data_IF_523911457025
#
_entry.id   IF_523911457025
#
_cell.length_a   1.000
_cell.length_b   1.000
_cell.length_c   1.000
_cell.angle_alpha   90.00
_cell.angle_beta   90.00
_cell.angle_gamma   90.00
#
_symmetry.space_group_name_H-M   'P 1'
#
loop_
_entity.id
_entity.type
_entity.pdbx_description
1 polymer ?
#
# COMPACT_ATOMS: atom_id res chain seq x y z
N UNK A 1 -52.77 16.64 -56.85
CA UNK A 1 -52.43 15.89 -58.23
C UNK A 1 -50.90 15.70 -58.58
N UNK A 2 -50.60 14.54 -58.38
CA UNK A 2 -49.30 14.03 -59.35
C UNK A 2 -47.98 14.28 -58.34
N UNK A 3 -47.33 13.88 -57.52
CA UNK A 3 -46.51 13.19 -57.50
C UNK A 3 -44.69 13.07 -57.96
N UNK A 4 -44.07 13.42 -58.23
CA UNK A 4 -42.84 12.57 -58.75
C UNK A 4 -42.35 11.63 -58.13
N UNK A 5 -41.58 10.51 -58.67
CA UNK A 5 -41.15 9.17 -58.25
C UNK A 5 -39.50 9.31 -57.79
N UNK A 6 -38.90 8.28 -56.92
CA UNK A 6 -37.67 8.35 -56.34
C UNK A 6 -36.61 8.02 -57.83
N UNK A 7 -35.77 8.50 -57.67
CA UNK A 7 -34.35 7.88 -57.86
C UNK A 7 -33.27 7.18 -57.43
N UNK A 8 -33.28 5.77 -57.25
CA UNK A 8 -32.31 4.78 -56.88
C UNK A 8 -31.14 4.79 -57.55
N UNK A 9 -30.46 4.79 -56.82
CA UNK A 9 -28.49 4.27 -56.79
C UNK A 9 -27.88 3.45 -55.72
N UNK A 10 -28.26 2.40 -56.66
CA UNK A 10 -27.61 1.13 -56.14
C UNK A 10 -25.86 1.48 -55.54
N UNK A 11 -25.10 0.98 -54.57
CA UNK A 11 -23.83 0.56 -55.04
C UNK A 11 -22.93 0.02 -53.70
N UNK A 12 -22.72 -1.10 -53.02
CA UNK A 12 -21.36 -1.75 -52.34
C UNK A 12 -21.28 -1.20 -51.46
N UNK A 13 -21.70 -2.11 -50.55
CA UNK A 13 -20.87 -1.95 -48.72
C UNK A 13 -19.42 -2.48 -48.99
N UNK A 14 -18.10 -1.65 -48.66
CA UNK A 14 -17.08 -2.05 -48.25
C UNK A 14 -16.59 -2.66 -47.21
N UNK A 15 -16.15 -3.45 -46.95
CA UNK A 15 -15.57 -3.19 -45.08
C UNK A 15 -14.35 -3.37 -45.14
N UNK A 16 -13.90 -2.22 -44.72
CA UNK A 16 -12.50 -1.99 -44.01
C UNK A 16 -12.39 -2.52 -43.14
N UNK A 17 -11.30 -3.49 -42.83
CA UNK A 17 -11.08 -3.67 -42.51
C UNK A 17 -9.66 -2.94 -41.76
N UNK A 18 -9.74 -2.66 -40.68
CA UNK A 18 -8.59 -1.59 -40.23
C UNK A 18 -7.54 -2.89 -40.13
N UNK A 19 -6.74 -3.05 -40.36
CA UNK A 19 -5.26 -3.86 -40.24
C UNK A 19 -4.36 -2.78 -39.54
N UNK A 20 -4.18 -3.10 -38.29
CA UNK A 20 -2.75 -2.01 -38.07
C UNK A 20 -1.43 -2.96 -37.85
N UNK A 21 -0.85 -1.89 -38.68
CA UNK A 21 0.54 -2.99 -38.12
C UNK A 21 1.07 -2.73 -36.92
N UNK A 22 1.80 -4.40 -36.68
CA UNK A 22 2.43 -4.83 -35.31
C UNK A 22 3.80 -4.03 -36.23
N UNK A 23 4.24 -2.54 -35.85
CA UNK A 23 5.58 -2.28 -35.80
C UNK A 23 6.51 -2.56 -34.67
N UNK A 24 7.50 -3.23 -34.68
CA UNK A 24 8.61 -3.50 -33.60
C UNK A 24 9.79 -1.86 -33.83
N UNK A 25 9.29 -1.61 -33.01
CA UNK A 25 10.40 -0.22 -32.60
C UNK A 25 11.22 -0.67 -30.90
N UNK A 26 12.43 -1.47 -31.79
CA UNK A 26 13.21 -1.31 -30.90
C UNK A 26 14.12 0.03 -31.43
N UNK A 27 14.05 0.67 -30.40
CA UNK A 27 14.86 1.97 -30.25
C UNK A 27 15.50 2.44 -28.95
N UNK A 28 16.58 2.31 -29.19
CA UNK A 28 17.38 2.37 -28.18
C UNK A 28 17.34 4.04 -27.09
N UNK A 29 17.57 3.75 -25.69
CA UNK A 29 17.27 4.96 -24.63
C UNK A 29 18.44 5.32 -25.36
N UNK A 30 18.77 6.21 -25.29
CA UNK A 30 20.12 7.94 -25.19
C UNK A 30 19.60 8.08 -23.86
N UNK A 31 21.04 7.97 -23.11
CA UNK A 31 20.69 8.84 -21.68
C UNK A 31 20.60 10.23 -21.68
N UNK A 32 19.78 10.76 -21.44
CA UNK A 32 18.95 12.65 -20.84
C UNK A 32 20.25 12.57 -19.39
N UNK A 33 20.88 13.13 -20.01
CA UNK A 33 22.06 14.05 -18.77
C UNK A 33 21.55 14.83 -17.94
N UNK A 34 21.73 14.72 -16.90
CA UNK A 34 21.18 15.67 -15.70
C UNK A 34 19.58 15.58 -14.73
N UNK A 35 19.80 14.36 -13.68
CA UNK A 35 18.17 14.49 -13.19
C UNK A 35 19.34 14.42 -11.45
N UNK A 36 18.91 15.07 -10.39
CA UNK A 36 19.30 14.65 -9.58
C UNK A 36 19.27 14.25 -8.31
N UNK A 37 17.87 13.28 -8.82
CA UNK A 37 17.28 12.10 -8.18
C UNK A 37 18.13 10.72 -8.23
N UNK A 38 19.21 11.12 -9.30
CA UNK A 38 20.25 9.61 -10.42
C UNK A 38 21.90 9.63 -9.04
N UNK A 39 21.58 11.16 -8.51
CA UNK A 39 22.87 11.21 -7.79
C UNK A 39 22.72 10.52 -6.47
N UNK A 40 21.53 9.80 -5.85
CA UNK A 40 21.71 9.02 -4.87
C UNK A 40 21.59 7.60 -5.16
N UNK A 41 21.35 7.30 -6.24
CA UNK A 41 22.00 5.33 -6.52
C UNK A 41 22.85 4.93 -6.09
N UNK A 42 24.04 5.48 -5.89
CA UNK A 42 25.26 4.85 -5.35
C UNK A 42 25.14 4.60 -3.79
N UNK A 43 24.36 4.97 -3.25
CA UNK A 43 24.17 5.64 -1.89
C UNK A 43 23.17 3.87 -1.07
N UNK A 44 22.07 3.77 -1.90
CA UNK A 44 21.52 2.20 -1.79
C UNK A 44 22.18 0.79 -1.65
N UNK A 45 23.28 1.05 -2.45
CA UNK A 45 24.01 -0.34 -2.90
C UNK A 45 25.24 -0.46 -2.04
N UNK A 46 25.55 0.20 -0.38
CA UNK A 46 26.68 0.08 0.18
C UNK A 46 26.18 -1.03 1.10
N UNK A 47 27.15 -2.01 1.24
CA UNK A 47 26.28 -3.01 2.49
C UNK A 47 26.48 -2.82 3.92
N UNK A 48 25.64 -3.09 4.67
CA UNK A 48 25.19 -2.90 6.02
C UNK A 48 26.12 -3.56 6.98
N UNK A 49 26.90 -3.23 7.75
CA UNK A 49 27.43 -3.88 8.26
C UNK A 49 26.66 -4.44 9.74
N UNK A 50 27.22 -5.92 9.48
CA UNK A 50 26.90 -6.92 10.85
C UNK A 50 26.21 -6.29 12.36
N UNK A 51 25.12 -6.30 12.30
CA UNK A 51 24.41 -5.96 13.97
C UNK A 51 24.81 -6.80 14.73
N UNK A 52 25.79 -7.76 14.70
CA UNK A 52 26.58 -8.81 16.03
C UNK A 52 27.64 -8.06 16.43
N UNK A 53 28.48 -6.94 16.40
CA UNK A 53 29.11 -6.15 16.91
C UNK A 53 28.64 -4.93 17.81
N UNK A 54 27.05 -4.38 18.38
CA UNK A 54 26.84 -4.28 19.19
C UNK A 54 26.91 -4.32 20.85
N UNK A 55 28.15 -3.62 21.20
CA UNK A 55 28.07 -3.92 22.87
C UNK A 55 26.98 -3.96 24.09
N UNK A 56 26.65 -4.72 24.11
CA UNK A 56 25.52 -4.93 25.10
C UNK A 56 25.68 -4.35 26.75
N UNK A 57 25.50 -3.84 27.37
CA UNK A 57 25.56 -3.48 28.28
C UNK A 57 25.01 -4.78 29.48
N UNK A 58 25.49 -5.54 30.68
CA UNK A 58 25.01 -6.21 31.04
C UNK A 58 24.32 -6.01 32.51
N UNK A 59 22.70 -6.49 32.37
CA UNK A 59 21.31 -6.22 33.11
C UNK A 59 21.85 -6.95 34.03
N UNK A 60 21.72 -6.99 35.53
CA UNK A 60 21.86 -8.32 36.39
C UNK A 60 20.30 -8.45 36.44
N UNK A 61 20.16 -10.14 37.14
CA UNK A 61 18.96 -10.69 37.12
C UNK A 61 18.62 -10.50 38.35
N UNK A 62 17.32 -9.95 38.27
CA UNK A 62 16.49 -10.01 39.34
C UNK A 62 15.71 -11.44 39.49
N UNK A 63 16.11 -12.50 40.79
CA UNK A 63 14.85 -13.64 40.39
C UNK A 63 13.66 -13.99 41.29
N UNK A 64 12.63 -14.89 39.96
CA UNK A 64 11.90 -14.66 40.70
C UNK A 64 11.17 -16.23 40.83
N UNK A 65 11.59 -17.26 41.50
CA UNK A 65 11.64 -18.50 41.55
C UNK A 65 10.02 -19.14 41.79
N UNK A 66 9.68 -19.92 41.16
CA UNK A 66 9.03 -20.86 41.16
C UNK A 66 7.21 -20.40 41.80
N UNK A 67 6.44 -21.56 40.49
CA UNK A 67 5.61 -22.14 41.08
C UNK A 67 3.87 -22.32 40.91
N UNK A 68 3.23 -22.31 39.90
CA UNK A 68 1.87 -22.96 39.77
C UNK A 68 2.13 -23.09 38.45
N UNK A 69 1.71 -24.45 38.12
CA UNK A 69 1.10 -25.31 36.53
C UNK A 69 -0.22 -24.36 36.48
N UNK A 70 -0.53 -23.53 35.86
CA UNK A 70 -1.63 -23.30 35.39
C UNK A 70 -2.50 -24.51 34.19
N UNK A 71 -3.41 -25.14 34.39
CA UNK A 71 -4.58 -25.85 33.32
C UNK A 71 -4.72 -24.51 32.28
N UNK A 72 -4.96 -24.96 31.14
CA UNK A 72 -5.23 -24.50 29.60
C UNK A 72 -6.70 -23.86 29.75
N UNK A 73 -6.77 -22.49 29.95
CA UNK A 73 -7.95 -21.49 29.82
C UNK A 73 -7.83 -21.40 27.81
N UNK A 74 -7.37 -21.88 27.24
CA UNK A 74 -7.69 -21.91 25.86
C UNK A 74 -8.80 -22.50 25.51
N UNK A 75 -10.39 -21.80 25.36
CA UNK A 75 -11.61 -22.16 25.48
C UNK A 75 -12.39 -21.48 25.80
N UNK A 76 -13.16 -20.34 24.70
CA UNK A 76 -14.00 -19.09 25.01
C UNK A 76 -13.85 -17.61 25.69
N UNK A 77 -12.61 -17.06 24.74
CA UNK A 77 -13.43 -15.82 25.13
C UNK A 77 -13.34 -15.25 23.81
N UNK A 78 -14.35 -15.07 22.89
CA UNK A 78 -14.59 -14.56 21.88
C UNK A 78 -15.07 -13.18 22.40
N UNK A 79 -14.60 -12.25 22.73
CA UNK A 79 -14.88 -11.09 23.33
C UNK A 79 -16.05 -10.76 22.24
N UNK A 80 -17.47 -10.56 23.64
CA UNK A 80 -19.03 -10.25 22.79
C UNK A 80 -19.16 -9.27 21.72
N UNK A 81 -18.01 -8.16 21.30
CA UNK A 81 -17.60 -7.03 21.17
C UNK A 81 -17.24 -7.35 19.46
N UNK A 82 -16.71 -8.74 19.32
CA UNK A 82 -16.08 -8.67 17.83
C UNK A 82 -17.10 -9.22 16.70
N UNK A 83 -17.60 -9.53 16.55
CA UNK A 83 -18.51 -9.23 15.73
C UNK A 83 -19.00 -8.58 15.14
N UNK A 84 -19.06 -6.98 16.35
CA UNK A 84 -19.16 -5.86 15.87
C UNK A 84 -17.65 -5.06 15.59
N UNK A 85 -15.98 -4.99 16.16
CA UNK A 85 -15.43 -4.57 15.38
C UNK A 85 -15.10 -5.51 13.67
N UNK A 86 -15.53 -6.58 13.64
CA UNK A 86 -14.89 -6.75 11.87
C UNK A 86 -16.22 -6.08 11.30
N UNK A 87 -17.10 -6.26 11.66
CA UNK A 87 -18.63 -5.64 11.19
C UNK A 87 -18.41 -3.59 11.18
N UNK A 88 -17.78 -3.01 11.89
CA UNK A 88 -17.66 -1.75 11.94
C UNK A 88 -16.24 -1.48 10.89
N UNK A 89 -15.55 -2.51 11.13
CA UNK A 89 -14.10 -2.49 9.77
C UNK A 89 -14.95 -2.66 8.27
N UNK A 90 -15.81 -3.40 8.49
CA UNK A 90 -15.80 -3.71 7.35
C UNK A 90 -17.11 -2.87 6.57
N UNK A 91 -17.93 -2.10 7.26
CA UNK A 91 -18.34 -0.94 7.55
C UNK A 91 -17.60 0.38 6.64
N UNK A 92 -16.40 0.44 7.61
CA UNK A 92 -15.85 2.17 7.21
C UNK A 92 -15.07 1.33 5.74
N UNK A 93 -14.56 0.22 5.81
CA UNK A 93 -13.73 -0.04 4.47
C UNK A 93 -14.65 0.11 3.34
N UNK A 94 -15.69 0.41 3.48
CA UNK A 94 -16.76 1.14 1.96
C UNK A 94 -17.06 2.34 2.27
N UNK A 95 -16.88 2.93 3.06
CA UNK A 95 -17.76 4.48 2.80
C UNK A 95 -16.42 5.75 1.80
N UNK A 96 -17.71 5.51 1.01
CA UNK A 96 -17.13 6.33 0.11
C UNK A 96 -15.80 7.60 0.18
N UNK A 97 -16.15 8.23 1.21
CA UNK A 97 -14.92 9.25 2.17
C UNK A 97 -13.63 8.39 2.32
N UNK A 98 -13.27 7.43 2.76
CA UNK A 98 -12.21 6.39 2.72
C UNK A 98 -11.41 5.80 1.63
N UNK A 99 -12.38 5.77 0.37
CA UNK A 99 -11.54 5.14 -1.04
C UNK A 99 -11.16 6.73 -2.13
N UNK A 100 -10.06 6.56 -2.50
CA UNK A 100 -9.59 6.75 -3.58
C UNK A 100 -10.46 7.16 -5.12
N UNK A 101 -11.03 7.39 -5.52
CA UNK A 101 -11.15 7.43 -7.08
C UNK A 101 -10.21 6.57 -7.60
N UNK A 102 -10.59 5.35 -8.27
CA UNK A 102 -9.87 4.91 -9.03
C UNK A 102 -9.42 4.79 -10.68
N UNK A 103 -9.97 6.30 -10.85
CA UNK A 103 -9.70 6.44 -12.17
C UNK A 103 -8.98 8.11 -11.89
N UNK A 104 -8.95 8.17 -10.76
CA UNK A 104 -8.12 9.67 -10.59
C UNK A 104 -6.93 10.16 -11.62
N UNK A 105 -6.07 9.42 -11.95
CA UNK A 105 -5.36 9.52 -12.83
C UNK A 105 -5.44 9.94 -13.97
N UNK A 106 -6.60 9.67 -14.27
CA UNK A 106 -7.36 9.96 -16.12
C UNK A 106 -8.04 11.68 -15.59
N UNK A 107 -8.73 11.11 -14.59
CA UNK A 107 -9.95 12.72 -14.37
C UNK A 107 -9.04 13.58 -13.31
N UNK A 108 -9.17 13.72 -12.53
CA UNK A 108 -8.52 14.45 -11.60
C UNK A 108 -7.17 15.09 -11.80
N UNK A 109 -6.11 14.08 -12.23
CA UNK A 109 -4.59 14.30 -12.56
C UNK A 109 -4.15 14.53 -14.18
N UNK A 110 -6.10 14.40 -14.71
CA UNK A 110 -5.69 15.04 -16.49
C UNK A 110 -4.51 13.94 -17.37
N UNK A 111 -4.43 12.64 -16.84
CA UNK A 111 -3.50 11.69 -17.83
C UNK A 111 -1.89 12.45 -17.13
N UNK A 112 -1.69 13.47 -16.60
CA UNK A 112 -0.65 13.97 -16.55
C UNK A 112 0.48 13.59 -15.59
N UNK A 113 -0.20 12.51 -14.32
CA UNK A 113 0.12 11.59 -13.71
C UNK A 113 0.01 10.13 -14.26
N UNK A 114 1.10 9.38 -14.31
CA UNK A 114 0.82 8.18 -14.87
C UNK A 114 0.61 7.24 -13.60
N UNK A 115 0.90 5.35 -13.84
CA UNK A 115 0.76 4.50 -13.21
C UNK A 115 2.14 4.31 -12.65
N UNK A 116 3.15 4.63 -13.25
CA UNK A 116 4.85 4.50 -13.37
C UNK A 116 5.23 5.34 -12.83
N UNK A 117 5.06 6.51 -12.32
CA UNK A 117 5.12 7.64 -12.15
C UNK A 117 4.80 7.43 -10.35
N UNK A 118 3.40 7.15 -10.24
CA UNK A 118 2.72 6.60 -8.89
C UNK A 118 3.39 5.75 -8.46
N UNK A 119 3.77 4.72 -8.83
CA UNK A 119 4.82 3.28 -8.30
C UNK A 119 6.22 4.41 -8.05
N UNK A 120 7.00 4.50 -8.80
CA UNK A 120 8.10 5.39 -8.36
C UNK A 120 8.27 6.15 -6.95
N UNK A 121 7.19 7.42 -6.69
CA UNK A 121 6.58 7.58 -5.68
C UNK A 121 6.11 7.30 -4.84
N UNK A 122 5.94 5.94 -4.16
CA UNK A 122 5.36 4.98 -3.24
C UNK A 122 6.73 4.46 -3.16
N UNK A 123 7.88 3.85 -3.79
CA UNK A 123 8.51 3.23 -3.62
C UNK A 123 9.98 4.41 -3.11
N UNK A 124 9.69 5.83 -3.18
CA UNK A 124 10.58 7.02 -2.68
C UNK A 124 9.97 6.82 -1.24
N UNK A 125 8.50 6.97 -1.10
CA UNK A 125 8.04 7.32 0.52
C UNK A 125 8.29 5.74 1.40
N UNK A 126 8.32 4.66 0.77
CA UNK A 126 9.08 3.63 1.51
C UNK A 126 10.39 3.76 1.94
N UNK A 127 11.28 4.27 1.05
CA UNK A 127 12.51 4.91 1.23
C UNK A 127 12.60 6.03 2.46
N UNK A 128 11.84 6.70 1.98
CA UNK A 128 12.12 7.68 3.06
C UNK A 128 11.29 7.41 4.66
N UNK A 129 10.04 7.20 4.50
CA UNK A 129 10.47 6.11 5.92
C UNK A 129 10.82 5.42 6.48
N UNK A 130 11.56 4.79 6.04
CA UNK A 130 12.95 4.04 6.46
C UNK A 130 13.81 4.80 7.04
N UNK A 131 14.10 5.86 6.56
CA UNK A 131 15.33 6.83 6.95
C UNK A 131 14.96 7.64 8.18
N UNK A 132 13.53 8.20 8.33
CA UNK A 132 13.22 8.59 8.92
C UNK A 132 13.01 7.70 10.24
N UNK A 133 13.02 6.25 10.34
CA UNK A 133 13.74 5.38 11.27
C UNK A 133 12.18 5.17 12.32
N UNK A 134 12.23 3.64 12.96
CA UNK A 134 11.34 3.38 13.74
C UNK A 134 9.86 3.97 13.64
N UNK A 135 9.39 3.75 12.33
CA UNK A 135 8.00 4.52 12.23
C UNK A 135 7.12 3.46 12.90
N UNK A 136 5.72 3.35 13.16
CA UNK A 136 5.18 2.34 13.22
C UNK A 136 4.60 1.39 12.18
N UNK A 137 4.42 0.28 12.52
CA UNK A 137 4.13 -0.73 11.67
C UNK A 137 2.46 0.06 10.50
N UNK A 138 2.52 -0.58 9.41
CA UNK A 138 1.43 0.45 8.66
C UNK A 138 1.46 1.72 8.57
N UNK A 139 2.49 2.49 8.81
CA UNK A 139 2.60 3.83 8.30
C UNK A 139 2.80 3.81 6.96
N UNK A 140 3.39 3.16 6.47
CA UNK A 140 2.99 3.71 4.80
C UNK A 140 2.18 2.90 4.20
N UNK A 141 1.16 1.96 4.39
CA UNK A 141 0.11 1.85 4.22
C UNK A 141 -0.86 2.77 4.33
N UNK A 142 -0.88 3.27 5.42
CA UNK A 142 -1.98 4.40 5.87
C UNK A 142 -1.23 5.76 4.79
N UNK A 143 -0.30 6.34 4.78
CA UNK A 143 -0.05 6.98 3.94
C UNK A 143 0.04 7.22 2.33
N UNK A 144 0.06 5.76 2.13
CA UNK A 144 -0.15 5.47 0.18
C UNK A 144 -1.67 5.69 0.37
N UNK A 145 -2.92 5.35 1.11
CA UNK A 145 -4.28 5.22 1.60
C UNK A 145 -4.62 7.10 1.39
N UNK A 146 -3.63 7.77 2.09
CA UNK A 146 -3.74 9.23 2.10
C UNK A 146 -3.24 10.13 1.10
N UNK A 147 -2.03 9.47 0.01
CA UNK A 147 -1.73 9.63 -0.91
C UNK A 147 -2.75 9.91 -2.26
N UNK A 148 -3.50 8.00 -2.32
CA UNK A 148 -4.29 7.65 -3.29
C UNK A 148 -5.70 9.14 -2.92
N UNK A 149 -6.09 9.28 -1.98
CA UNK A 149 -7.30 10.28 -1.71
C UNK A 149 -7.47 11.53 -1.86
N UNK A 150 -6.00 12.04 -1.62
CA UNK A 150 -5.16 13.43 -1.97
C UNK A 150 -5.74 13.68 -3.69
N UNK A 151 -4.59 12.69 -4.01
CA UNK A 151 -4.50 12.95 -5.53
C UNK A 151 -5.96 12.93 -6.35
N UNK A 152 -6.69 11.69 -5.51
CA UNK A 152 -8.27 12.10 -5.82
C UNK A 152 -9.39 13.37 -5.71
N UNK A 153 -8.92 14.32 -4.97
CA UNK A 153 -9.41 15.36 -4.84
C UNK A 153 -8.50 16.36 -5.43
N UNK A 154 -7.45 16.36 -5.52
CA UNK A 154 -6.57 17.87 -5.83
C UNK A 154 -5.70 17.60 -7.31
N UNK A 155 -5.53 18.34 -7.78
CA UNK A 155 -4.64 18.70 -8.99
C UNK A 155 -3.06 18.60 -7.77
N UNK A 156 -2.18 17.44 -8.41
CA UNK A 156 -1.14 18.10 -8.20
C UNK A 156 -0.21 18.27 -9.30
N UNK A 157 0.96 19.14 -9.74
CA UNK A 157 1.73 18.84 -10.48
C UNK A 157 2.95 18.03 -10.62
N UNK A 158 2.54 17.50 -11.72
CA UNK A 158 3.41 15.91 -11.73
C UNK A 158 4.96 16.25 -12.58
N UNK A 159 5.57 17.01 -11.61
CA UNK A 159 7.28 16.94 -10.94
C UNK A 159 7.17 16.72 -10.21
N UNK A 160 8.53 16.02 -9.97
CA UNK A 160 9.13 15.19 -8.43
C UNK A 160 9.05 16.03 -7.30
N UNK A 161 9.39 17.42 -7.29
CA UNK A 161 9.31 18.05 -6.03
C UNK A 161 8.24 18.21 -5.15
N UNK A 162 6.72 18.39 -6.17
CA UNK A 162 5.96 18.46 -5.76
C UNK A 162 5.14 17.26 -5.19
N UNK A 163 4.62 16.39 -5.61
CA UNK A 163 4.78 14.62 -5.58
C UNK A 163 5.43 14.31 -4.07
N UNK A 164 6.91 14.54 -4.22
CA UNK A 164 7.31 14.51 -3.03
C UNK A 164 7.22 15.08 -1.89
N UNK A 165 6.72 16.37 -2.14
CA UNK A 165 6.49 16.91 -0.92
C UNK A 165 5.24 16.52 -0.47
N UNK A 166 4.08 16.11 -1.02
CA UNK A 166 2.64 15.33 -0.76
C UNK A 166 2.77 14.27 -0.36
N UNK A 167 3.95 13.45 -0.65
CA UNK A 167 3.83 12.03 -0.35
C UNK A 167 4.80 11.87 1.05
N UNK A 168 5.83 12.96 1.48
CA UNK A 168 6.54 13.29 2.45
C UNK A 168 5.20 13.82 3.78
N UNK A 169 4.41 14.40 3.08
CA UNK A 169 3.78 15.09 3.85
C UNK A 169 2.76 13.95 4.42
N UNK A 170 2.08 13.08 3.92
CA UNK A 170 1.20 11.66 3.52
C UNK A 170 1.87 10.57 4.38
N UNK A 171 3.29 10.36 4.73
CA UNK A 171 4.07 9.92 5.46
C UNK A 171 4.01 9.88 7.16
N UNK A 172 4.19 11.53 6.93
CA UNK A 172 4.49 12.34 8.61
C UNK A 172 2.66 11.78 8.96
N UNK A 173 1.81 12.36 8.33
CA UNK A 173 0.77 12.13 8.78
C UNK A 173 0.08 10.95 8.84
N UNK A 174 0.50 9.90 8.08
CA UNK A 174 -0.04 8.20 8.35
C UNK A 174 1.40 7.81 9.73
N UNK A 175 2.24 8.55 9.98
CA UNK A 175 3.15 8.00 11.43
C UNK A 175 2.23 8.84 12.66
N UNK A 176 2.01 10.17 12.55
CA UNK A 176 1.02 10.41 13.57
C UNK A 176 -0.07 9.85 14.12
N UNK A 177 -1.05 9.09 12.76
CA UNK A 177 -2.00 8.79 12.99
C UNK A 177 -2.06 7.20 13.53
N UNK A 178 -1.12 5.97 13.50
CA UNK A 178 -0.88 4.95 13.94
C UNK A 178 -0.33 5.17 14.92
N UNK A 179 0.37 6.14 15.04
CA UNK A 179 1.02 6.27 17.05
C UNK A 179 0.78 7.82 17.29
N UNK A 180 -0.86 7.82 17.94
CA UNK A 180 -1.28 9.13 18.33
C UNK A 180 -0.72 9.71 19.35
N UNK A 181 0.33 9.10 20.39
CA UNK A 181 0.60 9.52 21.14
C UNK A 181 2.14 9.72 21.56
N UNK A 182 2.81 9.67 20.17
CA UNK A 182 4.05 9.99 19.46
C UNK A 182 4.35 11.74 18.84
N UNK A 183 4.78 12.28 20.52
CA UNK A 183 5.35 13.59 19.98
C UNK A 183 6.59 13.14 19.10
N UNK A 184 6.68 12.97 18.16
CA UNK A 184 7.64 12.51 17.24
C UNK A 184 7.40 13.40 15.69
N UNK A 185 8.53 14.50 15.88
CA UNK A 185 9.00 15.41 14.84
C UNK A 185 9.22 14.58 13.62
N UNK A 186 9.20 15.85 12.29
CA UNK A 186 10.14 15.16 11.76
C UNK A 186 11.61 15.08 11.79
N UNK A 187 12.46 14.07 11.32
CA UNK A 187 14.15 14.81 11.01
C UNK A 187 14.47 15.50 10.06
N UNK A 188 14.64 16.87 10.40
CA UNK A 188 15.14 17.91 9.34
C UNK A 188 16.59 17.54 8.69
N UNK A 189 17.26 16.75 9.21
CA UNK A 189 18.63 16.30 8.12
C UNK A 189 18.06 15.33 6.96
N UNK A 190 16.67 14.46 7.67
CA UNK A 190 16.43 13.68 6.61
C UNK A 190 15.30 14.25 5.48
N UNK A 191 14.85 15.30 5.76
CA UNK A 191 13.58 15.97 5.49
C UNK A 191 14.89 16.94 4.39
N UNK A 192 15.63 17.69 4.44
CA UNK A 192 16.93 18.40 4.00
C UNK A 192 17.30 17.32 2.63
N UNK A 193 17.86 16.05 3.41
CA UNK A 193 18.47 15.26 2.14
C UNK A 193 17.56 14.58 1.00
N UNK A 194 16.34 14.18 1.76
CA UNK A 194 15.44 13.56 0.60
C UNK A 194 14.49 14.82 -0.28
N UNK A 195 14.11 16.59 0.18
CA UNK A 195 13.69 16.79 -0.65
C UNK A 195 13.70 18.33 -0.98
N UNK A 196 15.17 18.67 0.06
CA UNK A 196 15.89 19.83 -0.37
C UNK A 196 15.18 21.05 0.43
N UNK A 197 14.11 20.69 1.00
CA UNK A 197 13.53 21.92 1.64
C UNK A 197 13.39 21.40 3.54
N UNK A 198 12.56 22.25 4.37
CA UNK A 198 12.60 22.57 5.53
C UNK A 198 11.41 21.50 6.07
N UNK A 199 11.39 21.36 7.07
CA UNK A 199 10.13 20.04 8.41
C UNK A 199 9.37 21.45 7.84
N UNK A 200 9.04 22.69 8.48
CA UNK A 200 7.78 23.53 7.96
C UNK A 200 6.88 23.55 6.93
N UNK A 201 7.84 23.04 5.81
CA UNK A 201 7.09 23.23 4.62
C UNK A 201 6.60 21.95 4.32
N UNK A 202 7.17 20.83 5.45
CA UNK A 202 6.27 19.58 5.26
C UNK A 202 4.56 19.80 5.71
N UNK A 203 5.30 20.05 7.42
CA UNK A 203 4.13 20.54 8.28
C UNK A 203 2.86 21.33 7.42
N UNK A 204 3.14 22.27 6.91
CA UNK A 204 2.10 23.36 5.78
C UNK A 204 1.59 22.09 5.24
N UNK A 205 2.23 21.47 4.68
CA UNK A 205 1.66 20.44 3.24
C UNK A 205 0.85 19.77 4.38
N UNK A 206 1.35 18.77 5.03
CA UNK A 206 0.77 18.12 5.95
C UNK A 206 -0.87 18.27 6.44
N UNK A 207 -0.57 20.04 6.68
CA UNK A 207 -2.26 20.83 7.62
C UNK A 207 -3.28 20.51 6.28
N UNK A 208 -2.53 20.91 4.70
CA UNK A 208 -3.05 20.98 3.51
C UNK A 208 -3.87 19.71 3.35
N UNK A 209 -2.98 18.61 3.23
CA UNK A 209 -3.36 16.84 3.19
C UNK A 209 -5.08 16.85 4.50
N UNK A 210 -4.65 17.07 5.57
CA UNK A 210 -5.55 17.07 6.20
C UNK A 210 -6.78 17.40 6.54
N UNK A 211 -6.77 18.71 5.57
CA UNK A 211 -7.87 19.43 5.17
C UNK A 211 -8.76 18.86 3.89
N UNK A 212 -7.72 18.52 2.91
CA UNK A 212 -7.87 17.66 1.81
C UNK A 212 -9.38 16.26 2.28
N UNK A 213 -8.77 15.71 3.03
CA UNK A 213 -8.95 13.75 3.48
C UNK A 213 -10.34 14.62 3.99
N UNK A 214 -11.10 16.06 4.62
CA UNK A 214 -11.83 15.97 5.58
C UNK A 214 -12.10 15.60 6.60
N UNK A 215 -11.25 15.20 7.33
CA UNK A 215 -11.47 14.49 8.53
C UNK A 215 -11.72 12.90 8.62
N UNK A 216 -12.36 12.55 7.64
CA UNK A 216 -12.19 10.75 7.42
C UNK A 216 -10.85 10.52 6.82
N UNK A 217 -10.34 10.00 8.38
CA UNK A 217 -8.49 9.97 8.08
C UNK A 217 -9.10 8.03 8.85
N UNK A 218 -9.74 7.50 9.37
CA UNK A 218 -9.62 6.28 10.38
C UNK A 218 -9.98 5.07 9.23
N UNK A 219 -10.31 5.13 7.73
CA UNK A 219 -10.19 4.06 6.90
C UNK A 219 -9.56 3.21 7.17
N UNK A 220 -10.01 1.66 7.56
CA UNK A 220 -9.11 0.83 7.33
C UNK A 220 -7.96 0.38 6.11
N UNK A 221 -6.85 -0.05 6.18
CA UNK A 221 -6.57 -0.20 5.50
C UNK A 221 -5.83 -1.72 5.29
N UNK A 222 -5.07 -2.85 4.31
CA UNK A 222 -4.89 -4.29 4.24
C UNK A 222 -4.08 -4.21 5.61
N UNK A 223 -3.25 -3.43 5.92
CA UNK A 223 -2.41 -3.44 7.42
C UNK A 223 -3.52 -3.49 8.46
N UNK A 224 -4.45 -2.69 8.52
CA UNK A 224 -5.41 -2.91 9.52
C UNK A 224 -6.16 -4.19 9.98
N UNK A 225 -6.80 -5.36 8.67
CA UNK A 225 -6.99 -5.73 8.26
C UNK A 225 -6.10 -7.01 8.61
N UNK A 226 -4.82 -7.43 7.98
CA UNK A 226 -4.19 -8.06 8.56
C UNK A 226 -3.59 -8.38 9.88
N UNK A 227 -4.08 -6.97 11.06
CA UNK A 227 -3.61 -6.73 12.31
C UNK A 227 -4.68 -7.46 13.10
N UNK A 228 -5.97 -7.44 11.98
CA UNK A 228 -7.37 -7.87 12.91
C UNK A 228 -7.58 -9.75 12.78
N UNK A 229 -6.98 -9.99 11.45
CA UNK A 229 -7.22 -11.19 11.26
C UNK A 229 -6.06 -12.17 12.01
N UNK A 230 -4.69 -11.53 12.39
CA UNK A 230 -3.46 -12.13 13.28
C UNK A 230 -3.46 -11.69 14.40
N UNK A 231 -4.19 -11.32 15.13
CA UNK A 231 -4.56 -10.99 16.67
C UNK A 231 -4.31 -12.05 17.73
N UNK A 232 -5.24 -13.53 16.96
CA UNK A 232 -5.23 -14.60 17.88
C UNK A 232 -4.03 -15.68 17.75
N UNK A 233 -2.97 -15.31 16.75
CA UNK A 233 -1.84 -15.89 16.37
C UNK A 233 -1.03 -15.67 17.70
N UNK A 234 -0.42 -17.05 18.40
CA UNK A 234 -0.07 -17.72 19.12
C UNK A 234 1.60 -18.19 19.21
N UNK A 235 1.77 -18.87 17.84
CA UNK A 235 2.55 -19.49 17.46
C UNK A 235 3.86 -18.82 16.67
N UNK A 236 4.97 -19.18 16.84
CA UNK A 236 6.12 -18.35 16.26
C UNK A 236 5.96 -19.00 14.33
N UNK A 237 5.19 -19.57 14.25
CA UNK A 237 5.40 -20.68 12.53
C UNK A 237 4.07 -19.09 11.91
N UNK A 238 2.78 -19.10 12.90
CA UNK A 238 1.98 -17.94 12.48
C UNK A 238 2.54 -16.63 12.82
N UNK A 239 3.12 -16.36 13.06
CA UNK A 239 4.38 -14.86 13.71
C UNK A 239 4.83 -14.56 11.92
N UNK A 240 5.36 -15.72 11.80
CA UNK A 240 5.86 -15.81 10.07
C UNK A 240 4.96 -15.34 9.12
N UNK A 241 3.82 -16.38 9.06
CA UNK A 241 2.80 -16.10 8.21
C UNK A 241 2.23 -14.95 8.53
N UNK A 242 1.84 -14.23 9.47
CA UNK A 242 1.31 -12.82 9.71
C UNK A 242 2.86 -11.18 8.82
N UNK A 243 4.07 -11.56 8.86
CA UNK A 243 5.07 -11.06 8.70
C UNK A 243 4.90 -11.22 6.87
N UNK A 244 5.12 -12.36 6.27
CA UNK A 244 4.88 -12.59 4.90
C UNK A 244 4.09 -12.28 4.38
N UNK A 245 2.78 -11.77 5.24
CA UNK A 245 1.67 -11.76 4.70
C UNK A 245 1.78 -10.02 4.79
N UNK A 246 2.13 -9.26 5.45
CA UNK A 246 2.65 -7.63 5.47
C UNK A 246 3.58 -7.43 4.49
N UNK A 247 4.80 -8.54 4.16
CA UNK A 247 5.04 -7.88 3.13
C UNK A 247 4.95 -8.01 1.87
N UNK A 248 3.49 -9.11 1.95
CA UNK A 248 3.42 -9.06 0.23
C UNK A 248 1.56 -8.03 0.52
N UNK A 249 1.45 -7.41 1.24
CA UNK A 249 0.60 -6.27 1.35
C UNK A 249 1.06 -5.24 0.63
N UNK A 250 2.66 -5.10 1.14
CA UNK A 250 3.25 -3.71 1.10
C UNK A 250 3.88 -3.65 -0.38
N UNK A 251 4.55 -5.24 -1.44
CA UNK A 251 4.43 -5.31 -2.31
C UNK A 251 3.36 -4.72 -3.06
N UNK A 252 1.91 -4.80 -2.91
CA UNK A 252 1.09 -4.36 -3.57
C UNK A 252 0.72 -2.72 -3.55
N UNK A 253 1.59 -1.77 -2.57
CA UNK A 253 0.91 -0.68 -2.65
C UNK A 253 1.40 0.07 -3.66
N UNK A 254 2.98 0.35 -4.59
CA UNK A 254 3.12 0.52 -5.88
C UNK A 254 2.17 0.41 -6.78
N UNK A 255 1.49 -0.87 -6.89
CA UNK A 255 0.51 -0.95 -8.33
C UNK A 255 -0.70 -0.27 -8.00
N UNK A 256 -1.06 0.52 -9.31
CA UNK A 256 -2.36 1.24 -9.41
C UNK A 256 -3.52 0.16 -9.51
N UNK A 257 -3.48 -0.60 -9.93
CA UNK A 257 -4.32 -1.71 -10.31
C UNK A 257 -5.14 -2.31 -8.21
N UNK A 258 -4.54 -1.86 -7.47
CA UNK A 258 -5.20 -2.34 -6.33
C UNK A 258 -6.25 -0.94 -5.89
N UNK A 259 -5.88 0.07 -6.27
CA UNK A 259 -6.05 1.17 -5.55
C UNK A 259 -7.63 1.67 -6.22
N UNK A 260 -8.86 1.50 -5.17
CA UNK A 260 -10.03 1.47 -5.27
C UNK A 260 -10.80 0.70 -6.16
N UNK A 261 -9.66 -0.64 -6.45
CA UNK A 261 -10.40 -1.57 -6.99
C UNK A 261 -10.69 -2.62 -6.66
N UNK A 262 -10.03 -3.30 -5.49
CA UNK A 262 -10.00 -4.32 -4.68
C UNK A 262 -9.79 -3.44 -2.89
N UNK A 263 -11.08 -4.25 -2.08
CA UNK A 263 -11.32 -4.00 -0.68
C UNK A 263 -9.96 -4.09 0.16
N UNK A 264 -9.46 -3.13 0.75
CA UNK A 264 -8.79 -3.25 2.00
C UNK A 264 -8.69 -5.03 2.52
N UNK A 265 -9.19 -5.42 3.05
CA UNK A 265 -9.99 -6.59 3.53
C UNK A 265 -9.56 -7.33 2.47
N UNK A 266 -10.07 -7.60 1.14
CA UNK A 266 -10.00 -8.82 0.58
C UNK A 266 -8.51 -8.83 0.25
N UNK A 267 -7.75 -7.48 -0.19
CA UNK A 267 -5.79 -7.44 -0.15
C UNK A 267 -5.33 -8.36 0.83
N UNK A 268 -5.33 -7.93 2.49
CA UNK A 268 -4.98 -8.38 3.68
C UNK A 268 -5.32 -10.38 3.22
N UNK A 269 -6.98 -10.66 3.32
CA UNK A 269 -6.93 -11.88 3.35
C UNK A 269 -6.48 -12.73 1.88
N UNK A 270 -6.40 -11.88 0.86
CA UNK A 270 -5.44 -13.15 0.01
C UNK A 270 -3.55 -12.99 0.21
N UNK A 271 -3.31 -11.39 0.45
CA UNK A 271 -1.97 -12.13 1.05
C UNK A 271 -2.18 -13.09 2.18
N UNK A 272 -2.87 -13.10 3.05
CA UNK A 272 -2.81 -14.26 3.98
C UNK A 272 -2.62 -15.67 3.57
N UNK A 273 -3.53 -15.23 2.61
CA UNK A 273 -3.68 -17.21 2.10
C UNK A 273 -2.10 -17.10 2.11
N UNK A 274 -1.48 -16.57 0.33
CA UNK A 274 -0.72 -17.00 -0.29
C UNK A 274 0.58 -16.98 1.36
N UNK A 275 0.72 -16.07 2.09
CA UNK A 275 1.64 -16.24 3.27
C UNK A 275 1.71 -17.88 3.33
N UNK A 276 0.05 -18.15 3.86
CA UNK A 276 0.14 -19.51 4.55
C UNK A 276 0.84 -20.80 3.42
N UNK A 277 -0.13 -20.35 2.21
CA UNK A 277 0.56 -21.46 1.24
C UNK A 277 2.13 -21.59 1.30
N UNK A 278 2.95 -20.23 1.14
CA UNK A 278 4.58 -20.06 1.33
C UNK A 278 5.00 -21.04 2.44
N UNK A 279 4.70 -20.45 3.88
CA UNK A 279 5.17 -20.52 4.68
C UNK A 279 4.82 -22.34 4.72
N UNK A 280 3.60 -22.84 4.08
CA UNK A 280 3.73 -24.41 4.48
C UNK A 280 3.06 -25.02 5.86
N UNK A 281 2.68 -24.27 6.37
CA UNK A 281 2.39 -24.18 8.24
C UNK A 281 0.88 -24.31 8.20
N UNK A 282 0.30 -25.31 9.50
CA UNK A 282 -1.22 -25.35 9.43
C UNK A 282 -0.99 -23.99 10.77
N UNK A 283 -2.68 -23.20 10.04
CA UNK A 283 -2.94 -22.07 11.01
C UNK A 283 -3.85 -23.09 12.32
N UNK A 284 -4.07 -22.32 12.93
CA UNK A 284 -4.79 -22.23 14.45
C UNK A 284 -6.41 -22.64 14.27
N UNK A 285 -6.51 -21.53 12.91
CA UNK A 285 -8.06 -21.34 12.31
C UNK A 285 -8.39 -21.19 11.20
N UNK A 286 -9.30 -21.58 10.94
CA UNK A 286 -9.64 -21.91 9.67
C UNK A 286 -9.62 -20.17 8.78
N UNK A 287 -9.05 -19.87 7.43
CA UNK A 287 -8.80 -18.83 6.69
C UNK A 287 -10.15 -18.37 6.48
N UNK A 288 -11.51 -19.15 5.92
CA UNK A 288 -12.95 -18.65 5.51
C UNK A 288 -13.12 -18.05 6.62
N UNK A 289 -13.43 -18.74 8.21
CA UNK A 289 -13.70 -17.92 9.26
C UNK A 289 -12.89 -17.05 9.75
N UNK A 290 -11.47 -16.95 9.49
CA UNK A 290 -10.80 -15.57 10.33
C UNK A 290 -11.34 -14.53 9.26
N UNK A 291 -11.32 -14.95 8.02
CA UNK A 291 -11.05 -13.28 7.18
C UNK A 291 -12.82 -13.36 5.94
N UNK A 292 -13.74 -14.51 6.86
CA UNK A 292 -14.90 -13.88 6.21
C UNK A 292 -15.18 -14.58 4.41
N UNK A 293 -13.93 -14.77 3.95
CA UNK A 293 -13.60 -14.80 2.29
C UNK A 293 -13.30 -16.33 2.05
N UNK A 294 -14.37 -16.27 0.64
CA UNK A 294 -13.75 -18.11 0.62
C UNK A 294 -12.50 -18.26 -0.58
N UNK A 295 -11.66 -18.97 -0.78
CA UNK A 295 -10.62 -18.87 -1.61
C UNK A 295 -10.72 -18.45 -3.19
N UNK A 296 -12.38 -18.81 -3.35
CA UNK A 296 -12.71 -18.51 -5.12
C UNK A 296 -13.24 -17.12 -4.97
N UNK A 297 -13.55 -16.11 -4.01
CA UNK A 297 -13.82 -14.93 -4.07
C UNK A 297 -12.71 -14.21 -3.92
N UNK A 298 -11.51 -14.43 -3.60
CA UNK A 298 -10.24 -13.51 -3.40
C UNK A 298 -9.65 -14.30 -4.48
N UNK A 299 -9.74 -15.05 -5.86
CA UNK A 299 -8.89 -15.59 -6.87
C UNK A 299 -8.41 -14.57 -7.15
N UNK A 300 -8.89 -13.54 -7.95
CA UNK A 300 -8.77 -12.54 -9.02
C UNK A 300 -7.21 -11.87 -8.23
N UNK A 301 -7.36 -11.31 -6.58
CA UNK A 301 -6.38 -10.25 -6.16
C UNK A 301 -5.52 -11.80 -5.72
N UNK A 302 -5.52 -12.74 -5.25
CA UNK A 302 -4.15 -13.97 -5.20
C UNK A 302 -3.71 -14.10 -6.58
N UNK A 303 -4.16 -14.22 -7.80
CA UNK A 303 -3.30 -14.54 -9.07
C UNK A 303 -2.55 -13.19 -9.57
N UNK A 304 -3.26 -11.67 -8.69
CA UNK A 304 -2.56 -10.38 -9.33
C UNK A 304 -1.68 -10.20 -8.25
N UNK A 305 -1.63 -11.06 -7.43
CA UNK A 305 -0.27 -10.63 -5.95
C UNK A 305 0.89 -11.85 -6.34
N UNK A 306 0.62 -12.85 -7.00
CA UNK A 306 1.18 -13.65 -7.54
C UNK A 306 2.13 -13.36 -8.56
N UNK A 307 1.32 -12.39 -9.05
CA UNK A 307 2.27 -11.59 -10.59
C UNK A 307 3.36 -11.38 -10.23
N UNK A 308 3.18 -10.44 -8.94
CA UNK A 308 4.60 -9.51 -8.20
C UNK A 308 5.30 -10.22 -7.46
N UNK A 309 5.19 -11.85 -6.90
CA UNK A 309 6.47 -12.36 -6.89
C UNK A 309 7.66 -12.56 -7.54
N UNK A 310 8.89 -12.35 -6.97
CA UNK A 310 10.02 -12.71 -7.89
C UNK A 310 9.75 -14.38 -8.78
N UNK A 311 9.81 -14.35 -9.62
CA UNK A 311 10.03 -15.38 -10.20
C UNK A 311 11.26 -16.40 -9.87
N UNK A 312 10.72 -17.33 -9.53
CA UNK A 312 12.13 -18.38 -9.37
C UNK A 312 12.69 -18.74 -10.59
N UNK A 313 13.68 -17.69 -10.97
CA UNK A 313 14.43 -18.65 -12.28
C UNK A 313 14.64 -20.06 -11.88
N UNK A 314 14.00 -21.30 -11.93
CA UNK A 314 14.82 -22.81 -12.09
C UNK A 314 15.68 -23.16 -12.68
#
# INVERSE_FOLDING_TARGET
MRSPKPASLSSAADRQTLHVPIGDDSTAISPVAGSPALAAWPMLLQPMNDPRQADVPAVHPVSWVMGARRENPGLKCADPYEPDVDADLRAKEREPREHPDADYMSKMQQGHLSPSMRAELVLWMDAFARHLGGLPEGTLCRAVAYLDRVLSVRPVPAHDEALQLVAAAAVSLGAKHEQSSSGRRLDAQVVEAFLGTTVHVVEEMEWELFMDLGCAMDGPTAYTFIDHFTRFFQREDEFLVRSLALRLVNLTLPFFGFVGRILPSAVAASALFLAKQIVGVPLSHDLEEVTGYKAMELMECICALEKLLPRKNL
#
